data_IF_327335251370
#
_entry.id   IF_327335251370
#
_cell.length_a   1.000
_cell.length_b   1.000
_cell.length_c   1.000
_cell.angle_alpha   90.00
_cell.angle_beta   90.00
_cell.angle_gamma   90.00
#
_symmetry.space_group_name_H-M   'P 1'
#
loop_
_entity.id
_entity.type
_entity.pdbx_description
1 polymer ?
#
# COMPACT_ATOMS: atom_id res chain seq x y z
N UNK A 1 -30.02 8.18 -0.46
CA UNK A 1 -29.12 9.54 -0.25
C UNK A 1 -27.83 9.28 -0.30
N UNK A 2 -27.00 10.21 0.06
CA UNK A 2 -25.35 10.63 0.27
C UNK A 2 -25.07 9.28 1.68
N UNK A 3 -25.56 10.00 2.53
CA UNK A 3 -25.64 8.77 4.01
C UNK A 3 -25.82 7.74 4.00
N UNK A 4 -27.05 7.28 3.25
CA UNK A 4 -27.14 5.90 3.08
C UNK A 4 -26.04 4.80 1.99
N UNK A 5 -25.65 5.65 0.98
CA UNK A 5 -24.34 5.06 0.34
C UNK A 5 -23.25 5.35 0.89
N UNK A 6 -22.60 5.96 1.81
CA UNK A 6 -21.81 5.52 2.65
C UNK A 6 -22.30 5.14 3.76
N UNK A 7 -23.26 4.56 3.89
CA UNK A 7 -23.36 3.75 4.87
C UNK A 7 -23.10 1.81 4.46
N UNK A 8 -23.09 1.65 3.37
CA UNK A 8 -22.94 0.52 1.99
C UNK A 8 -21.75 0.82 2.02
N UNK A 9 -21.14 1.73 1.67
CA UNK A 9 -19.36 1.56 1.48
C UNK A 9 -18.83 0.82 2.80
N UNK A 10 -18.85 1.42 3.70
CA UNK A 10 -18.86 1.58 5.51
C UNK A 10 -18.97 -0.23 5.91
N UNK A 11 -20.38 -0.86 5.53
CA UNK A 11 -20.55 -2.39 5.29
C UNK A 11 -19.15 -3.10 4.59
N UNK A 12 -19.45 -2.71 3.37
CA UNK A 12 -18.08 -3.31 2.95
C UNK A 12 -16.61 -3.38 3.44
N UNK A 13 -16.48 -2.55 4.31
CA UNK A 13 -15.97 -2.42 5.01
C UNK A 13 -15.37 -3.13 6.11
N UNK A 14 -16.48 -3.11 6.84
CA UNK A 14 -16.49 -3.48 8.14
C UNK A 14 -16.39 -5.39 7.94
N UNK A 15 -17.68 -6.06 6.69
CA UNK A 15 -17.46 -7.36 6.38
C UNK A 15 -16.16 -8.09 5.61
N UNK A 16 -15.80 -7.36 4.70
CA UNK A 16 -14.80 -7.62 3.55
C UNK A 16 -13.22 -7.45 3.75
N UNK A 17 -13.06 -6.33 4.40
CA UNK A 17 -11.69 -5.96 4.63
C UNK A 17 -10.36 -6.37 5.16
N UNK A 18 -9.69 -6.58 5.02
CA UNK A 18 -8.42 -7.38 4.36
C UNK A 18 -7.66 -7.83 6.72
N UNK A 19 -8.42 -6.43 7.24
CA UNK A 19 -7.65 -7.06 8.62
C UNK A 19 -8.64 -8.39 9.33
N UNK A 20 -9.73 -8.65 8.84
CA UNK A 20 -10.49 -9.91 8.73
C UNK A 20 -9.18 -11.46 8.51
N UNK A 21 -8.76 -11.09 8.00
CA UNK A 21 -8.35 -11.98 7.03
C UNK A 21 -7.17 -12.92 8.06
N UNK A 22 -7.46 -14.50 8.36
CA UNK A 22 -6.95 -15.18 9.33
C UNK A 22 -5.01 -14.62 9.36
N UNK A 23 -4.65 -14.57 8.43
CA UNK A 23 -2.91 -14.43 8.06
C UNK A 23 -2.90 -13.01 8.98
N UNK A 24 -3.76 -12.10 8.51
CA UNK A 24 -3.53 -10.58 9.31
C UNK A 24 -3.42 -10.83 10.54
N UNK A 25 -4.53 -11.78 11.35
CA UNK A 25 -4.91 -11.81 12.67
C UNK A 25 -3.59 -12.64 13.54
N UNK A 26 -3.33 -13.15 12.24
CA UNK A 26 -2.08 -13.64 12.94
C UNK A 26 -0.70 -13.43 13.18
N UNK A 27 -0.78 -11.96 12.24
CA UNK A 27 0.61 -10.77 12.29
C UNK A 27 0.52 -10.36 13.30
N UNK A 28 -0.74 -9.66 13.82
CA UNK A 28 -1.18 -8.34 14.46
C UNK A 28 -1.18 -9.52 16.17
N UNK A 29 -1.21 -10.35 16.19
CA UNK A 29 -1.17 -10.86 17.49
C UNK A 29 0.81 -11.24 17.59
N UNK A 30 1.19 -11.52 16.83
CA UNK A 30 2.88 -11.95 16.55
C UNK A 30 2.83 -13.66 16.62
N UNK A 31 2.09 -14.01 16.23
CA UNK A 31 1.85 -15.24 15.64
C UNK A 31 2.45 -16.46 14.40
N UNK A 32 3.34 -15.09 13.62
CA UNK A 32 3.74 -15.27 12.86
C UNK A 32 5.37 -15.84 12.90
N UNK A 33 5.97 -17.27 12.65
CA UNK A 33 7.20 -17.26 11.95
C UNK A 33 7.87 -15.92 11.18
N UNK A 34 9.29 -15.92 11.58
CA UNK A 34 10.24 -15.02 10.40
C UNK A 34 9.78 -14.99 9.44
N UNK A 35 9.91 -16.45 9.08
CA UNK A 35 9.52 -16.35 6.94
C UNK A 35 8.33 -16.22 6.74
N UNK A 36 7.48 -16.67 7.28
CA UNK A 36 5.71 -16.03 6.89
C UNK A 36 6.18 -14.41 7.19
N UNK A 37 6.75 -13.49 8.02
CA UNK A 37 6.92 -12.14 8.39
C UNK A 37 7.50 -11.71 7.10
N UNK A 38 8.69 -12.38 6.29
CA UNK A 38 9.38 -12.30 5.18
C UNK A 38 8.82 -12.09 4.00
N UNK A 39 7.94 -13.16 3.94
CA UNK A 39 7.32 -13.85 3.23
C UNK A 39 6.01 -12.16 2.55
N UNK A 40 5.06 -12.06 3.70
CA UNK A 40 4.47 -11.08 3.98
C UNK A 40 5.05 -9.69 3.32
N UNK A 41 5.93 -9.48 3.60
CA UNK A 41 6.74 -7.79 3.84
C UNK A 41 7.28 -7.95 2.51
N UNK A 42 8.06 -9.11 1.67
CA UNK A 42 8.32 -9.04 0.45
C UNK A 42 7.02 -8.63 -0.76
N UNK A 43 6.01 -9.51 -0.32
CA UNK A 43 4.75 -9.53 -1.14
C UNK A 43 4.24 -8.10 -0.95
N UNK A 44 4.01 -7.52 -0.29
CA UNK A 44 3.48 -6.10 0.50
C UNK A 44 4.39 -4.92 -0.33
N UNK A 45 5.48 -5.32 -0.43
CA UNK A 45 6.64 -4.32 -1.28
C UNK A 45 6.24 -4.26 -2.79
N UNK A 46 5.87 -5.20 -3.14
CA UNK A 46 5.80 -5.03 -4.36
C UNK A 46 3.85 -4.41 -4.56
N UNK A 47 3.05 -4.89 -4.11
CA UNK A 47 1.69 -3.64 -3.90
C UNK A 47 1.93 -2.17 -3.57
N UNK A 48 2.88 -1.94 -2.72
CA UNK A 48 3.14 -0.86 -2.42
C UNK A 48 4.12 0.20 -3.52
N UNK A 49 4.78 -0.38 -4.72
CA UNK A 49 5.17 -0.45 -5.68
C UNK A 49 4.90 0.20 -6.77
N UNK A 50 3.62 -0.50 -6.77
CA UNK A 50 3.01 -0.43 -7.69
C UNK A 50 1.28 0.38 -7.46
N UNK A 51 1.23 1.21 -6.35
CA UNK A 51 0.10 2.30 -5.96
C UNK A 51 0.56 3.60 -6.95
N UNK A 52 1.97 4.05 -6.90
CA UNK A 52 2.29 5.45 -7.60
C UNK A 52 1.79 4.97 -8.93
N UNK A 53 2.22 3.96 -9.32
CA UNK A 53 1.70 4.00 -10.95
C UNK A 53 0.08 3.91 -11.00
N UNK A 54 -0.42 3.16 -10.38
CA UNK A 54 -1.64 2.92 -10.43
C UNK A 54 -2.63 4.05 -10.47
N UNK A 55 -1.86 5.25 -9.25
CA UNK A 55 -2.67 6.62 -9.08
C UNK A 55 -2.12 7.72 -10.33
N UNK A 56 -0.78 7.50 -11.04
CA UNK A 56 -0.93 7.93 -12.38
C UNK A 56 -2.19 8.06 -13.67
N UNK A 57 -2.63 6.71 -13.34
CA UNK A 57 -3.16 6.53 -14.32
C UNK A 57 -4.54 6.65 -13.84
N UNK A 58 -4.35 6.90 -12.97
CA UNK A 58 -6.18 8.00 -12.04
C UNK A 58 -5.70 9.35 -12.88
N UNK A 59 -4.61 9.83 -12.80
CA UNK A 59 -4.37 11.63 -12.79
C UNK A 59 -4.46 11.69 -14.59
N UNK A 60 -3.95 10.20 -15.21
CA UNK A 60 -4.17 10.61 -16.55
C UNK A 60 -5.59 10.79 -17.25
N UNK A 61 -6.27 9.91 -16.64
CA UNK A 61 -7.94 10.28 -17.09
C UNK A 61 -9.11 11.53 -16.00
N UNK A 62 -7.65 12.41 -15.77
CA UNK A 62 -8.96 13.02 -14.76
C UNK A 62 -8.83 14.25 -15.75
N UNK A 63 -9.47 15.02 -16.52
CA UNK A 63 -9.79 16.39 -16.69
C UNK A 63 -9.86 17.24 -15.93
N UNK A 64 -10.45 17.42 -14.69
CA UNK A 64 -10.39 18.90 -13.86
C UNK A 64 -9.06 18.92 -13.05
N UNK A 65 -8.15 20.00 -13.63
CA UNK A 65 -7.21 20.51 -12.58
C UNK A 65 -7.12 20.61 -11.00
N UNK A 66 -7.99 21.12 -11.05
CA UNK A 66 -8.46 21.07 -9.04
C UNK A 66 -8.29 19.20 -8.14
N UNK A 67 -8.93 18.83 -8.76
CA UNK A 67 -8.79 17.26 -8.42
C UNK A 67 -7.44 16.41 -8.90
N UNK A 68 -6.68 16.66 -10.05
CA UNK A 68 -5.24 16.59 -10.65
C UNK A 68 -4.31 16.85 -9.19
N UNK A 69 -4.56 18.53 -8.85
CA UNK A 69 -3.62 19.32 -7.75
C UNK A 69 -3.81 18.13 -6.68
N UNK A 70 -4.96 17.57 -6.16
CA UNK A 70 -4.97 16.83 -4.94
C UNK A 70 -5.04 15.52 -5.16
N UNK A 71 -4.74 15.20 -6.17
CA UNK A 71 -4.77 13.82 -6.54
C UNK A 71 -3.57 13.41 -6.59
N UNK A 72 -2.23 14.16 -6.74
CA UNK A 72 -0.76 13.93 -7.20
C UNK A 72 -0.44 13.51 -5.89
N UNK A 73 -0.77 14.43 -4.38
CA UNK A 73 -0.02 14.30 -3.58
C UNK A 73 -0.02 12.41 -3.03
N UNK A 74 -0.41 12.04 -3.55
CA UNK A 74 -0.96 10.33 -3.03
C UNK A 74 0.48 9.79 -3.88
N UNK A 75 0.55 10.59 -5.20
CA UNK A 75 2.55 10.04 -5.65
C UNK A 75 3.38 10.48 -4.75
N UNK A 76 3.41 11.55 -4.94
CA UNK A 76 4.58 12.65 -3.61
C UNK A 76 4.82 11.06 -2.48
N UNK A 77 3.67 10.95 -1.81
CA UNK A 77 3.81 10.56 -0.83
C UNK A 77 4.50 8.88 -1.03
N UNK A 78 4.35 8.66 -2.29
CA UNK A 78 4.94 7.12 -1.86
C UNK A 78 6.31 7.11 -2.60
N UNK A 79 6.39 8.05 -3.54
CA UNK A 79 8.00 8.28 -4.29
C UNK A 79 8.50 9.36 -3.19
N UNK A 80 8.43 9.85 -2.70
CA UNK A 80 8.92 11.23 -2.60
C UNK A 80 9.20 12.13 -3.30
N UNK A 81 10.41 12.95 -3.05
CA UNK A 81 10.75 14.34 -3.79
C UNK A 81 11.87 13.96 -5.06
N UNK A 82 12.15 12.55 -5.05
CA UNK A 82 13.41 12.24 -5.57
C UNK A 82 12.91 10.85 -6.27
N UNK A 83 11.63 10.77 -5.93
CA UNK A 83 11.57 9.33 -6.13
C UNK A 83 11.91 7.96 -5.48
N UNK A 84 12.57 8.12 -4.23
CA UNK A 84 12.63 7.12 -3.23
C UNK A 84 13.27 7.31 -1.65
N UNK A 85 12.24 8.55 -1.63
CA UNK A 85 12.76 9.34 -0.08
C UNK A 85 11.31 8.62 0.38
N UNK A 86 10.23 8.98 -0.27
CA UNK A 86 9.02 8.41 0.18
C UNK A 86 8.57 7.22 1.05
N UNK A 87 6.83 6.92 0.74
CA UNK A 87 6.73 5.30 1.40
C UNK A 87 7.09 4.45 0.56
N UNK A 88 7.44 4.38 -0.27
CA UNK A 88 8.05 3.16 -0.54
C UNK A 88 9.82 2.49 -0.14
N UNK A 89 10.27 3.58 0.16
CA UNK A 89 11.35 3.43 1.23
C UNK A 89 11.76 2.77 2.43
N UNK A 90 10.26 2.92 3.10
CA UNK A 90 9.63 2.49 4.49
C UNK A 90 9.36 1.15 4.19
N UNK A 91 8.93 0.61 3.18
CA UNK A 91 8.74 -0.33 2.91
C UNK A 91 9.79 -1.32 2.69
N UNK A 92 10.75 -0.96 1.77
CA UNK A 92 11.95 -1.52 1.21
C UNK A 92 12.87 -1.94 2.84
N UNK A 93 13.10 -0.83 3.63
CA UNK A 93 13.33 -0.51 5.20
C UNK A 93 12.84 -1.49 6.02
N UNK A 94 11.37 -2.12 5.87
CA UNK A 94 10.86 -3.13 6.95
C UNK A 94 11.14 -4.55 6.09
N UNK A 95 11.54 -5.02 4.80
CA UNK A 95 11.95 -5.77 4.24
C UNK A 95 13.17 -6.34 4.72
N UNK A 96 13.88 -5.10 4.44
CA UNK A 96 15.37 -5.57 4.55
C UNK A 96 16.03 -5.52 5.97
N UNK A 97 15.08 -4.89 6.92
CA UNK A 97 15.09 -5.37 9.02
C UNK A 97 15.01 -6.93 8.91
N UNK A 98 13.99 -6.96 8.38
CA UNK A 98 13.76 -8.74 8.53
C UNK A 98 14.91 -9.73 7.76
N UNK A 99 15.83 -8.87 7.06
CA UNK A 99 16.93 -9.86 6.76
C UNK A 99 16.73 -9.85 5.18
N UNK A 100 16.01 -9.12 4.39
CA UNK A 100 15.97 -9.89 2.96
C UNK A 100 16.85 -8.61 2.41
N UNK A 101 17.47 -9.21 1.12
CA UNK A 101 18.28 -8.68 0.45
C UNK A 101 17.21 -7.70 -0.11
N UNK A 102 18.31 -6.16 -0.47
CA UNK A 102 17.82 -5.24 -0.77
C UNK A 102 17.20 -5.34 -2.40
N UNK A 103 18.30 -5.75 -3.31
CA UNK A 103 17.83 -6.09 -4.43
C UNK A 103 17.03 -6.73 -5.16
N UNK A 104 17.17 -8.18 -4.44
CA UNK A 104 15.88 -9.13 -4.59
C UNK A 104 14.77 -8.60 -4.37
N UNK A 105 14.36 -7.61 -3.29
CA UNK A 105 13.05 -7.30 -2.55
C UNK A 105 12.81 -6.17 -4.44
N UNK A 106 13.79 -5.08 -4.70
CA UNK A 106 13.33 -4.43 -5.67
C UNK A 106 13.31 -5.02 -7.32
N UNK A 107 13.92 -6.59 -7.13
CA UNK A 107 13.47 -6.59 -8.58
C UNK A 107 12.48 -7.31 -9.25
N UNK A 108 11.04 -6.97 -8.25
CA UNK A 108 9.80 -7.41 -8.43
C UNK A 108 9.64 -6.75 -9.89
#
# INVERSE_FOLDING_TARGET
SSSELEAVLRQVGAERYHNRHPFHHRMTSGALSRAEMQAWALNRYCYQAVIPRKDAMILARAEDPAFRAAWRKRIEDHDGEDGWSGGIARWLHLATSLGLDADAVKSE
#
